data_IF_571974024306
#
_entry.id   IF_571974024306
#
_cell.length_a   1.000
_cell.length_b   1.000
_cell.length_c   1.000
_cell.angle_alpha   90.00
_cell.angle_beta   90.00
_cell.angle_gamma   90.00
#
_symmetry.space_group_name_H-M   'P 1'
#
loop_
_entity.id
_entity.type
_entity.pdbx_description
1 polymer ?
#
# COMPACT_ATOMS: atom_id res chain seq x y z
N UNK A 1 8.71 -27.56 9.41
CA UNK A 1 8.70 -26.16 9.08
C UNK A 1 8.90 -25.23 10.46
N UNK A 2 9.31 -24.16 9.89
CA UNK A 2 10.12 -22.92 10.47
C UNK A 2 9.08 -21.25 10.75
N UNK A 3 8.86 -21.37 11.91
CA UNK A 3 7.95 -20.50 12.12
C UNK A 3 9.01 -19.46 11.34
N UNK A 4 7.89 -18.35 11.05
CA UNK A 4 8.19 -17.10 10.00
C UNK A 4 7.07 -16.19 10.51
N UNK A 5 7.65 -15.13 10.29
CA UNK A 5 7.26 -13.40 10.76
C UNK A 5 6.69 -12.91 9.18
N UNK A 6 5.70 -12.41 9.37
CA UNK A 6 5.29 -11.33 8.06
C UNK A 6 6.43 -10.64 7.87
N UNK A 7 6.12 -10.45 6.68
CA UNK A 7 7.23 -9.70 5.48
C UNK A 7 6.30 -9.31 4.34
N UNK A 8 6.70 -8.63 3.54
CA UNK A 8 6.16 -7.78 2.20
C UNK A 8 5.96 -8.51 1.16
N UNK A 9 7.08 -9.82 1.13
CA UNK A 9 7.05 -10.97 0.16
C UNK A 9 5.82 -11.96 0.25
N UNK A 10 4.94 -11.84 1.40
CA UNK A 10 3.92 -12.78 1.81
C UNK A 10 2.73 -11.91 0.67
N UNK A 11 2.77 -10.99 0.32
CA UNK A 11 1.78 -9.90 0.14
C UNK A 11 1.46 -10.11 -1.63
N UNK A 12 0.72 -10.13 -2.17
CA UNK A 12 0.73 -10.02 -3.92
C UNK A 12 1.35 -9.00 -4.28
N UNK A 13 1.88 -8.95 -5.55
CA UNK A 13 2.36 -7.88 -6.28
C UNK A 13 1.66 -6.78 -6.28
N UNK A 14 2.10 -5.54 -6.19
CA UNK A 14 1.01 -4.43 -6.64
C UNK A 14 1.87 -3.40 -7.61
N UNK A 15 1.29 -2.18 -8.40
CA UNK A 15 1.99 -1.18 -9.12
C UNK A 15 2.41 0.03 -8.22
N UNK A 16 3.36 0.34 -8.08
CA UNK A 16 3.65 1.53 -7.20
C UNK A 16 3.33 2.76 -8.48
N UNK A 17 2.25 4.00 -7.94
CA UNK A 17 1.61 4.92 -8.09
C UNK A 17 3.26 5.48 -8.84
N UNK A 18 2.87 6.15 -9.95
CA UNK A 18 3.75 6.76 -10.90
C UNK A 18 3.72 7.93 -10.55
N UNK A 19 4.69 9.13 -9.89
CA UNK A 19 4.55 10.39 -9.86
C UNK A 19 4.45 10.99 -11.25
N UNK A 20 3.76 11.64 -12.04
CA UNK A 20 3.81 12.71 -13.28
C UNK A 20 4.86 13.63 -12.78
N UNK A 21 6.36 13.64 -13.52
CA UNK A 21 7.31 14.70 -13.94
C UNK A 21 8.23 13.95 -12.61
N UNK A 22 8.04 12.69 -11.54
CA UNK A 22 9.79 12.89 -10.61
C UNK A 22 9.55 11.25 -10.50
N UNK A 23 10.65 10.63 -11.77
CA UNK A 23 11.21 9.69 -11.57
C UNK A 23 11.48 9.11 -10.14
N UNK A 24 10.53 8.43 -9.53
CA UNK A 24 11.30 7.76 -8.05
C UNK A 24 12.92 6.57 -7.98
N UNK A 25 13.19 7.14 -7.50
CA UNK A 25 14.76 5.93 -7.57
C UNK A 25 14.87 5.86 -5.79
N UNK A 26 15.73 4.06 -5.81
CA UNK A 26 16.26 3.81 -4.69
C UNK A 26 14.89 3.56 -3.71
N UNK A 27 15.18 4.52 -2.66
CA UNK A 27 14.52 3.91 -1.56
C UNK A 27 13.42 4.83 -1.30
N UNK A 28 13.00 5.97 -2.46
CA UNK A 28 11.99 6.27 -2.51
C UNK A 28 10.41 5.46 -3.24
N UNK A 29 11.37 4.75 -4.26
CA UNK A 29 10.52 4.00 -5.38
C UNK A 29 9.65 2.29 -4.15
N UNK A 30 10.99 2.26 -3.16
CA UNK A 30 10.31 1.14 -2.05
C UNK A 30 9.60 2.01 -1.25
N UNK A 31 9.80 2.85 -0.95
CA UNK A 31 8.90 3.48 0.06
C UNK A 31 7.35 3.43 -0.33
N UNK A 32 7.11 4.31 -1.37
CA UNK A 32 5.41 4.14 -2.49
C UNK A 32 5.22 3.06 -3.08
N UNK A 33 6.27 1.47 -2.77
CA UNK A 33 5.56 0.06 -3.22
C UNK A 33 5.43 -0.28 -1.82
N UNK A 34 5.48 0.03 -0.86
CA UNK A 34 5.42 -0.39 0.33
C UNK A 34 3.61 0.17 0.90
N UNK A 35 3.68 1.24 0.72
CA UNK A 35 2.67 2.07 0.71
C UNK A 35 1.83 1.36 0.16
N UNK A 36 2.04 1.25 -1.30
CA UNK A 36 0.66 0.44 -2.00
C UNK A 36 0.47 -0.49 -2.08
N UNK A 37 1.37 -1.60 -1.08
CA UNK A 37 0.95 -2.67 -0.82
C UNK A 37 -0.34 -2.23 0.39
N UNK A 38 0.09 -1.90 1.68
CA UNK A 38 -0.04 -1.56 2.72
C UNK A 38 -1.97 -0.82 2.55
N UNK A 39 -1.95 -0.04 1.42
CA UNK A 39 -2.90 0.89 1.12
C UNK A 39 -4.08 -0.12 0.50
N UNK A 40 -3.43 -1.13 0.18
CA UNK A 40 -4.15 -2.26 -0.84
C UNK A 40 -4.95 -3.47 0.29
N UNK A 41 -4.07 -3.71 0.91
CA UNK A 41 -4.22 -4.58 2.45
C UNK A 41 -5.36 -4.21 3.33
N UNK A 42 -5.48 -3.19 3.80
CA UNK A 42 -6.13 -2.00 4.64
C UNK A 42 -7.20 -1.90 3.59
N UNK A 43 -7.89 -1.84 2.30
CA UNK A 43 -8.47 -1.77 2.14
C UNK A 43 -9.46 -3.59 2.07
N UNK A 44 -8.71 -4.59 1.54
CA UNK A 44 -8.82 -5.99 1.98
C UNK A 44 -9.12 -6.17 3.15
N UNK A 45 -8.84 -5.90 4.43
CA UNK A 45 -9.04 -5.82 5.36
C UNK A 45 -10.46 -5.42 6.08
N UNK A 46 -10.68 -4.16 5.22
CA UNK A 46 -12.10 -3.16 5.47
C UNK A 46 -13.61 -4.06 5.06
N UNK A 47 -12.91 -4.42 3.89
CA UNK A 47 -13.88 -5.05 3.01
C UNK A 47 -14.27 -6.87 4.05
N UNK A 48 -13.59 -7.54 4.40
CA UNK A 48 -13.53 -8.63 5.02
C UNK A 48 -14.25 -8.32 6.48
N UNK A 49 -13.74 -7.22 6.66
CA UNK A 49 -14.55 -6.64 8.56
C UNK A 49 -16.28 -6.13 8.24
N UNK A 50 -16.36 -5.85 6.61
CA UNK A 50 -17.64 -5.74 6.44
C UNK A 50 -18.43 -3.86 6.77
N UNK A 51 -16.77 -3.02 7.44
CA UNK A 51 -16.69 -2.25 7.22
C UNK A 51 -17.21 -1.41 6.20
N UNK A 52 -17.98 -0.56 5.93
CA UNK A 52 -18.07 0.38 4.86
C UNK A 52 -17.04 1.31 4.54
N UNK A 53 -16.47 1.15 3.22
CA UNK A 53 -15.77 2.07 2.63
C UNK A 53 -16.26 3.56 3.35
N UNK A 54 -15.12 3.92 4.33
CA UNK A 54 -14.97 5.77 4.35
C UNK A 54 -14.92 6.06 3.29
N UNK A 55 -15.46 7.16 2.60
CA UNK A 55 -14.59 7.69 1.98
C UNK A 55 -13.65 8.77 1.97
N UNK A 56 -12.36 8.30 1.39
CA UNK A 56 -11.38 9.59 1.80
C UNK A 56 -12.02 10.43 1.66
N UNK A 57 -11.87 11.63 2.61
CA UNK A 57 -11.79 13.36 2.22
C UNK A 57 -10.19 13.18 1.86
N UNK A 58 -10.20 13.60 0.65
CA UNK A 58 -8.56 13.75 0.02
C UNK A 58 -8.94 15.33 1.15
N UNK A 59 -8.00 15.03 1.99
CA UNK A 59 -7.60 16.57 2.39
C UNK A 59 -5.98 16.62 1.67
N UNK A 60 -6.24 17.39 0.64
CA UNK A 60 -5.49 17.65 -0.26
C UNK A 60 -4.43 18.94 0.48
N UNK A 61 -3.04 19.27 0.40
CA UNK A 61 -2.85 20.35 0.63
C UNK A 61 -2.34 20.99 1.92
N UNK A 62 -1.27 20.39 2.99
CA UNK A 62 -0.16 21.30 3.64
C UNK A 62 1.45 20.86 3.12
#
# INVERSE_FOLDING_TARGET
>A
FQPMNVNFGLFPPVEAPKTEGKRMRGKDKTVAKRHAITSRARADCRQWLGLAAQAETAEAAE
#
